data_IF_363064868553
#
_entry.id   IF_363064868553
#
_cell.length_a   1.000
_cell.length_b   1.000
_cell.length_c   1.000
_cell.angle_alpha   90.00
_cell.angle_beta   90.00
_cell.angle_gamma   90.00
#
_symmetry.space_group_name_H-M   'P 1'
#
loop_
_entity.id
_entity.type
_entity.pdbx_description
1 polymer ?
#
# COMPACT_ATOMS: atom_id res chain seq x y z
N UNK A 1 2.41 -6.76 0.63
CA UNK A 1 2.11 -7.26 1.55
C UNK A 1 0.89 -8.20 1.76
N UNK A 2 0.57 -9.53 2.52
CA UNK A 2 -0.56 -10.30 1.80
C UNK A 2 -1.68 -10.35 2.70
N UNK A 3 -2.70 -10.72 2.89
CA UNK A 3 -4.10 -10.96 3.29
C UNK A 3 -3.99 -11.94 3.94
N UNK A 4 -5.19 -12.24 4.39
CA UNK A 4 -4.94 -13.52 5.55
C UNK A 4 -4.74 -14.89 4.75
N UNK A 5 -5.04 -14.94 3.33
CA UNK A 5 -4.80 -16.33 2.78
C UNK A 5 -3.66 -16.02 2.17
N UNK A 6 -2.11 -15.43 2.47
CA UNK A 6 -1.07 -14.97 2.15
C UNK A 6 -0.43 -14.30 0.59
N UNK A 7 -2.18 -14.24 0.24
CA UNK A 7 -1.85 -13.38 -1.61
C UNK A 7 -1.67 -11.90 -1.30
N UNK A 8 -0.91 -11.50 -1.97
CA UNK A 8 -0.68 -10.03 -2.37
C UNK A 8 -1.90 -8.79 -2.61
N UNK A 9 -2.21 -8.23 -1.16
CA UNK A 9 -2.94 -6.94 -1.69
C UNK A 9 -2.48 -6.29 -2.14
N UNK A 10 -3.71 -6.28 -3.90
CA UNK A 10 -3.13 -5.39 -4.86
C UNK A 10 -3.32 -3.58 -4.23
N UNK A 11 -4.00 -3.59 -3.96
CA UNK A 11 -4.65 -2.25 -3.26
C UNK A 11 -5.10 -1.87 -1.49
N UNK A 12 -4.60 -0.85 -0.91
CA UNK A 12 -4.39 -0.26 -0.02
C UNK A 12 -4.87 1.15 0.27
N UNK A 13 -6.29 1.27 0.57
CA UNK A 13 -7.05 2.96 1.10
C UNK A 13 -6.56 3.13 2.71
N UNK A 14 -7.15 4.60 3.12
CA UNK A 14 -6.92 4.74 4.15
C UNK A 14 -7.78 3.59 5.27
N UNK A 15 -9.10 3.04 5.12
CA UNK A 15 -9.77 2.16 5.80
C UNK A 15 -9.08 1.19 5.89
N UNK A 16 -8.42 0.37 4.71
CA UNK A 16 -8.14 -1.11 4.75
C UNK A 16 -6.71 -1.03 5.44
N UNK A 17 -6.08 0.42 5.53
CA UNK A 17 -4.80 0.30 6.03
C UNK A 17 -5.43 0.32 7.63
N UNK A 18 -6.08 1.17 8.17
CA UNK A 18 -6.62 1.42 9.95
C UNK A 18 -7.23 -0.27 10.04
N UNK A 19 -7.62 -1.12 9.15
CA UNK A 19 -8.08 -2.27 9.55
C UNK A 19 -6.65 -3.02 9.79
N UNK A 20 -5.63 -3.43 8.77
CA UNK A 20 -4.89 -3.98 8.91
C UNK A 20 -3.96 -3.97 10.37
N UNK A 21 -4.05 -2.68 10.85
CA UNK A 21 -3.36 -2.26 12.05
C UNK A 21 -4.11 -3.03 13.36
N UNK A 22 -5.50 -2.94 12.79
CA UNK A 22 -6.08 -2.94 13.90
C UNK A 22 -6.70 -4.55 14.00
N UNK A 23 -6.52 -5.68 12.92
CA UNK A 23 -6.68 -6.70 13.08
C UNK A 23 -5.15 -7.77 12.99
N UNK A 24 -4.37 -7.08 13.35
CA UNK A 24 -2.89 -7.22 13.36
C UNK A 24 -2.14 -8.21 12.50
N UNK A 25 -2.92 -7.79 11.21
CA UNK A 25 -2.41 -8.61 9.48
C UNK A 25 -1.17 -8.42 9.32
N UNK A 26 -0.84 -7.32 9.50
CA UNK A 26 0.38 -6.06 9.52
C UNK A 26 1.75 -6.40 10.24
N UNK A 27 2.95 -6.57 10.18
CA UNK A 27 4.06 -6.91 11.44
C UNK A 27 4.31 -5.61 11.75
N UNK A 28 4.89 -5.36 12.97
CA UNK A 28 5.45 -4.05 13.34
C UNK A 28 5.92 -3.53 12.25
N UNK A 29 6.92 -4.02 11.63
CA UNK A 29 8.01 -3.40 10.34
C UNK A 29 7.25 -2.93 8.84
N UNK A 30 5.86 -3.86 8.90
CA UNK A 30 5.01 -2.95 7.81
C UNK A 30 4.14 -2.10 8.20
N UNK A 31 3.63 -2.06 9.28
CA UNK A 31 3.30 -1.25 10.42
C UNK A 31 3.74 0.10 9.54
N UNK A 32 4.85 0.26 10.28
CA UNK A 32 5.93 1.56 9.54
C UNK A 32 5.77 1.95 8.41
N UNK A 33 6.34 1.00 7.80
CA UNK A 33 5.98 1.38 5.82
C UNK A 33 4.34 2.01 5.48
N UNK A 34 3.36 1.68 5.97
CA UNK A 34 2.11 2.05 5.62
C UNK A 34 1.74 3.85 6.39
N UNK A 35 2.73 3.66 7.60
CA UNK A 35 2.16 5.03 8.42
C UNK A 35 3.19 6.00 7.91
N UNK A 36 4.51 5.72 6.86
CA UNK A 36 5.03 6.17 6.30
C UNK A 36 4.75 6.95 4.72
N UNK A 37 4.27 5.73 4.13
CA UNK A 37 2.84 5.64 2.75
C UNK A 37 1.75 6.54 3.15
N UNK A 38 1.14 6.63 4.14
CA UNK A 38 0.51 7.92 4.46
C UNK A 38 0.24 8.99 5.03
N UNK A 39 1.73 9.61 5.65
CA UNK A 39 2.31 10.65 5.44
C UNK A 39 2.96 11.12 4.17
N UNK A 40 3.88 10.56 3.26
CA UNK A 40 4.00 10.77 1.67
C UNK A 40 2.79 10.98 0.68
N UNK A 41 1.08 10.40 1.13
CA UNK A 41 0.03 10.47 0.55
C UNK A 41 -0.35 12.10 1.55
N UNK A 42 -0.75 12.19 2.41
CA UNK A 42 -0.95 13.53 2.96
C UNK A 42 0.29 14.82 2.17
N UNK A 43 1.60 14.54 1.72
CA UNK A 43 2.42 15.37 1.31
C UNK A 43 2.00 15.92 -0.38
N UNK A 44 0.96 15.17 -0.83
CA UNK A 44 0.61 15.05 -2.24
C UNK A 44 1.11 14.25 -3.38
N UNK A 45 1.88 12.66 -2.88
CA UNK A 45 2.37 12.37 -3.52
C UNK A 45 1.57 11.49 -4.27
N UNK A 46 1.53 11.34 -5.81
CA UNK A 46 0.18 10.75 -6.75
C UNK A 46 0.23 9.32 -6.62
N UNK A 47 1.28 8.37 -6.37
CA UNK A 47 1.32 7.25 -6.48
C UNK A 47 2.53 6.57 -5.71
N UNK A 48 2.35 5.53 -4.51
CA UNK A 48 2.82 5.08 -3.80
C UNK A 48 2.55 3.45 -3.98
N UNK A 49 3.61 2.85 -4.44
CA UNK A 49 3.85 1.19 -4.37
C UNK A 49 4.88 0.53 -3.33
N UNK A 50 4.38 -0.36 -2.89
CA UNK A 50 5.00 -0.99 -1.34
C UNK A 50 5.76 -2.32 -2.84
N UNK A 51 6.55 -3.15 -2.90
CA UNK A 51 7.10 -3.73 -4.15
C UNK A 51 7.98 -4.41 -3.27
N UNK A 52 8.46 -5.94 -3.52
CA UNK A 52 9.13 -7.11 -3.08
C UNK A 52 10.39 -7.09 -3.87
N UNK A 53 11.36 -6.18 -3.53
CA UNK A 53 12.44 -6.03 -3.85
C UNK A 53 13.52 -7.50 -3.92
N UNK A 54 13.04 -8.52 -3.79
CA UNK A 54 13.85 -9.57 -3.99
C UNK A 54 13.80 -10.64 -5.31
N UNK A 55 12.61 -9.86 -5.92
CA UNK A 55 12.43 -10.22 -7.22
C UNK A 55 12.81 -9.00 -7.99
N UNK A 56 13.42 -9.59 -9.21
CA UNK A 56 14.11 -9.29 -10.38
C UNK A 56 13.03 -8.21 -11.20
N UNK A 57 13.03 -6.80 -11.56
CA UNK A 57 11.82 -6.57 -12.48
C UNK A 57 11.18 -6.08 -11.96
N UNK A 58 10.62 -6.07 -10.21
CA UNK A 58 9.82 -5.21 -9.35
C UNK A 58 9.59 -3.83 -9.40
N UNK A 59 10.57 -3.37 -10.13
CA UNK A 59 10.61 -2.09 -10.66
C UNK A 59 9.19 -1.71 -11.79
N UNK A 60 9.40 -2.75 -12.77
CA UNK A 60 8.83 -2.57 -14.07
C UNK A 60 7.47 -2.07 -13.84
N UNK A 61 6.78 -1.24 -14.69
CA UNK A 61 5.82 -0.84 -14.71
C UNK A 61 4.47 -2.23 -14.88
N UNK A 62 4.86 -3.38 -15.70
CA UNK A 62 3.76 -4.49 -15.91
C UNK A 62 3.66 -5.15 -14.94
N UNK A 63 4.39 -5.39 -13.58
CA UNK A 63 4.36 -6.02 -12.74
C UNK A 63 3.09 -5.70 -11.69
N UNK A 64 2.22 -6.28 -12.07
CA UNK A 64 1.03 -5.82 -11.50
C UNK A 64 0.84 -6.69 -9.80
N UNK A 65 1.48 -8.01 -10.00
CA UNK A 65 1.38 -9.31 -8.87
C UNK A 65 2.48 -9.16 -8.00
N UNK A 66 2.92 -8.67 -7.95
CA UNK A 66 4.14 -8.30 -6.35
C UNK A 66 4.27 -7.05 -5.56
N UNK A 67 3.30 -5.81 -6.34
CA UNK A 67 3.22 -4.85 -5.57
C UNK A 67 2.01 -4.63 -5.23
N UNK A 68 1.93 -3.95 -3.70
CA UNK A 68 1.01 -3.55 -3.26
C UNK A 68 0.81 -1.98 -3.58
N UNK A 69 0.04 -1.56 -4.03
CA UNK A 69 -0.36 0.17 -4.27
C UNK A 69 -1.06 0.61 -3.37
N UNK A 70 -0.35 1.75 -2.68
CA UNK A 70 -1.39 2.20 -1.54
C UNK A 70 -2.03 3.59 -2.40
N UNK A 71 -3.12 3.69 -2.08
CA UNK A 71 -4.07 4.53 -3.02
C UNK A 71 -4.92 5.35 -1.72
N UNK A 72 -4.07 5.49 -0.17
CA UNK A 72 -4.34 6.59 0.50
C UNK A 72 -3.92 7.99 0.00
N UNK A 73 -4.97 7.95 -1.06
CA UNK A 73 -4.84 9.37 -1.67
C UNK A 73 -6.21 10.39 -1.18
N UNK A 74 -5.35 11.55 -0.30
CA UNK A 74 -5.95 12.64 -0.18
C UNK A 74 -6.74 13.45 -0.94
N UNK A 75 -6.97 13.02 -2.26
CA UNK A 75 -8.09 13.09 -3.15
C UNK A 75 -9.38 12.71 -2.74
N UNK A 76 -10.30 13.86 -1.70
CA UNK A 76 -11.40 13.75 -2.51
C UNK A 76 -11.95 13.91 -3.72
N UNK A 77 -12.15 12.96 -4.38
CA UNK A 77 -12.66 12.89 -5.72
C UNK A 77 -14.05 14.43 -5.60
N UNK A 78 -13.42 15.37 -5.69
CA UNK A 78 -14.32 16.55 -6.73
C UNK A 78 -15.06 16.38 -7.94
N UNK A 79 -15.35 14.87 -8.11
CA UNK A 79 -16.92 15.01 -9.65
C UNK A 79 -16.95 16.87 -9.81
N UNK A 80 -16.64 17.53 -10.64
CA UNK A 80 -17.60 18.47 -10.91
C UNK A 80 -17.94 17.55 -12.84
#
# INVERSE_FOLDING_TARGET
MLDASGATIPVVDDERLDRLIREGQASAGMIAKLLACRAAGRGQVDEIRIVDGRRRGALDDDMQTAATRVTACGRRRSRR
#
